data_IF_134495166248
#
_entry.id   IF_134495166248
#
_cell.length_a   1.000
_cell.length_b   1.000
_cell.length_c   1.000
_cell.angle_alpha   90.00
_cell.angle_beta   90.00
_cell.angle_gamma   90.00
#
_symmetry.space_group_name_H-M   'P 1'
#
loop_
_entity.id
_entity.type
_entity.pdbx_description
1 polymer ?
2 polymer ?
3 polymer ?
4 non-polymer ?
5 water ?
#
# COMPACT_ATOMS: atom_id res chain seq x y z
N UNK A 1 -2.92 -0.53 20.94
CA UNK A 1 -3.33 0.82 21.24
C UNK A 1 -4.34 1.35 20.25
N UNK A 2 -3.89 2.25 19.38
CA UNK A 2 -4.75 2.83 18.36
C UNK A 2 -4.85 1.93 17.14
N UNK A 3 -6.06 1.74 16.63
CA UNK A 3 -6.26 0.94 15.43
C UNK A 3 -7.05 1.71 14.39
N UNK A 4 -7.13 1.20 13.17
CA UNK A 4 -7.79 1.91 12.09
C UNK A 4 -8.39 0.98 11.05
N UNK A 5 -9.46 1.45 10.40
CA UNK A 5 -10.05 0.74 9.27
C UNK A 5 -10.17 1.70 8.09
N UNK A 6 -9.64 1.29 6.94
CA UNK A 6 -9.63 2.13 5.75
C UNK A 6 -10.10 1.40 4.51
N UNK A 7 -10.82 2.10 3.66
CA UNK A 7 -11.25 1.58 2.37
C UNK A 7 -10.69 2.44 1.25
N UNK A 8 -10.13 1.76 0.25
CA UNK A 8 -9.53 2.40 -0.91
C UNK A 8 -10.29 2.02 -2.19
N UNK A 9 -10.83 3.04 -2.86
CA UNK A 9 -11.53 2.86 -4.12
C UNK A 9 -10.72 3.44 -5.27
N UNK A 10 -10.63 2.69 -6.36
CA UNK A 10 -9.98 3.16 -7.57
C UNK A 10 -10.86 2.88 -8.78
N UNK A 11 -11.30 3.94 -9.44
CA UNK A 11 -12.14 3.81 -10.62
C UNK A 11 -11.43 4.39 -11.84
N UNK A 12 -11.23 3.57 -12.86
CA UNK A 12 -10.52 3.99 -14.06
C UNK A 12 -11.37 3.81 -15.31
N UNK A 13 -11.67 4.92 -15.98
CA UNK A 13 -12.46 4.87 -17.20
C UNK A 13 -11.65 4.25 -18.34
N UNK A 14 -12.32 3.48 -19.18
CA UNK A 14 -11.66 2.79 -20.28
C UNK A 14 -12.42 2.99 -21.59
N UNK A 15 -12.23 4.15 -22.24
CA UNK A 15 -12.89 4.47 -23.50
C UNK A 15 -12.69 3.37 -24.53
N UNK A 16 -13.78 2.72 -24.93
CA UNK A 16 -13.71 1.63 -25.88
C UNK A 16 -13.77 0.27 -25.20
N UNK A 17 -13.20 0.19 -24.01
CA UNK A 17 -13.21 -1.03 -23.22
C UNK A 17 -14.51 -1.19 -22.44
N UNK A 18 -15.47 -0.31 -22.70
CA UNK A 18 -16.75 -0.37 -22.01
C UNK A 18 -16.72 0.32 -20.65
N UNK A 19 -17.48 -0.23 -19.71
CA UNK A 19 -17.59 0.34 -18.37
C UNK A 19 -16.22 0.52 -17.71
N UNK A 20 -16.09 1.57 -16.87
CA UNK A 20 -14.87 1.80 -16.10
C UNK A 20 -14.61 0.67 -15.12
N UNK A 21 -13.34 0.44 -14.79
CA UNK A 21 -12.99 -0.61 -13.85
C UNK A 21 -12.94 -0.07 -12.41
N UNK A 22 -13.60 -0.78 -11.51
CA UNK A 22 -13.66 -0.37 -10.11
C UNK A 22 -12.99 -1.40 -9.20
N UNK A 23 -12.01 -0.96 -8.43
CA UNK A 23 -11.30 -1.83 -7.50
C UNK A 23 -11.35 -1.28 -6.08
N UNK A 24 -11.85 -2.07 -5.16
CA UNK A 24 -11.98 -1.66 -3.77
C UNK A 24 -11.21 -2.59 -2.84
N UNK A 25 -10.45 -2.01 -1.91
CA UNK A 25 -9.72 -2.82 -0.93
C UNK A 25 -9.94 -2.32 0.50
N UNK A 26 -10.05 -3.27 1.43
CA UNK A 26 -10.28 -2.95 2.83
C UNK A 26 -9.12 -3.34 3.71
N UNK A 27 -8.76 -2.45 4.62
CA UNK A 27 -7.61 -2.65 5.51
C UNK A 27 -7.97 -2.41 6.96
N UNK A 28 -7.56 -3.36 7.82
CA UNK A 28 -7.51 -3.11 9.25
C UNK A 28 -6.06 -2.90 9.61
N UNK A 29 -5.70 -1.67 9.95
CA UNK A 29 -4.30 -1.30 10.16
C UNK A 29 -3.51 -1.52 8.88
N UNK A 30 -2.63 -2.52 8.89
CA UNK A 30 -1.83 -2.84 7.72
C UNK A 30 -2.20 -4.20 7.13
N UNK A 31 -3.37 -4.71 7.52
CA UNK A 31 -3.81 -6.02 7.04
C UNK A 31 -5.03 -5.92 6.14
N UNK A 32 -4.86 -6.29 4.87
CA UNK A 32 -5.98 -6.33 3.94
C UNK A 32 -6.91 -7.49 4.30
N UNK A 33 -8.22 -7.22 4.31
CA UNK A 33 -9.18 -8.26 4.70
C UNK A 33 -10.29 -8.47 3.67
N UNK A 34 -10.45 -7.52 2.75
CA UNK A 34 -11.47 -7.62 1.71
C UNK A 34 -11.02 -7.00 0.40
N UNK A 35 -11.68 -7.41 -0.68
CA UNK A 35 -11.38 -6.90 -2.01
C UNK A 35 -12.62 -6.94 -2.87
N UNK A 36 -12.67 -6.08 -3.88
CA UNK A 36 -13.73 -6.09 -4.87
C UNK A 36 -13.21 -5.62 -6.23
N UNK A 37 -13.39 -6.46 -7.25
CA UNK A 37 -12.91 -6.13 -8.59
C UNK A 37 -14.04 -6.30 -9.60
N UNK A 38 -14.43 -5.21 -10.25
CA UNK A 38 -15.48 -5.25 -11.25
C UNK A 38 -15.10 -6.14 -12.42
N UNK A 39 -13.80 -6.37 -12.58
CA UNK A 39 -13.30 -7.21 -13.67
C UNK A 39 -13.12 -8.66 -13.25
N UNK A 40 -13.48 -8.97 -12.01
CA UNK A 40 -13.46 -10.36 -11.56
C UNK A 40 -14.51 -11.14 -12.34
N UNK A 41 -14.29 -12.43 -12.51
CA UNK A 41 -15.20 -13.27 -13.28
C UNK A 41 -16.61 -13.29 -12.70
N UNK A 42 -16.70 -13.03 -11.40
CA UNK A 42 -17.99 -12.92 -10.74
C UNK A 42 -17.91 -11.90 -9.61
N UNK A 43 -17.96 -10.60 -9.96
CA UNK A 43 -17.78 -9.48 -9.04
C UNK A 43 -18.50 -9.68 -7.71
N UNK A 44 -17.75 -9.62 -6.62
CA UNK A 44 -18.31 -9.77 -5.27
C UNK A 44 -17.25 -9.46 -4.23
N UNK A 45 -17.69 -9.05 -3.05
CA UNK A 45 -16.78 -8.80 -1.94
C UNK A 45 -16.15 -10.12 -1.49
N UNK A 46 -14.83 -10.18 -1.55
CA UNK A 46 -14.12 -11.40 -1.19
C UNK A 46 -13.29 -11.23 0.08
N UNK A 47 -13.19 -12.30 0.89
CA UNK A 47 -12.37 -12.31 2.09
C UNK A 47 -10.89 -12.48 1.75
N UNK A 48 -10.04 -11.66 2.37
CA UNK A 48 -8.59 -11.77 2.17
C UNK A 48 -7.90 -12.00 3.51
N UNK A 49 -8.70 -12.22 4.55
CA UNK A 49 -8.19 -12.53 5.88
C UNK A 49 -9.03 -13.61 6.53
N UNK A 50 -8.36 -14.53 7.26
CA UNK A 50 -9.02 -15.66 7.91
C UNK A 50 -10.09 -15.24 8.93
N UNK A 51 -9.89 -14.10 9.58
CA UNK A 51 -10.78 -13.68 10.66
C UNK A 51 -12.04 -12.98 10.20
N UNK A 52 -12.18 -12.79 8.88
CA UNK A 52 -13.39 -12.19 8.32
C UNK A 52 -14.07 -13.18 7.39
N UNK A 53 -13.40 -14.29 7.13
CA UNK A 53 -13.87 -15.29 6.18
C UNK A 53 -15.10 -16.05 6.68
N UNK A 54 -15.31 -16.04 7.99
CA UNK A 54 -16.42 -16.78 8.58
C UNK A 54 -17.65 -15.91 8.86
N UNK A 55 -17.68 -14.73 8.25
CA UNK A 55 -18.85 -13.87 8.36
C UNK A 55 -19.99 -14.45 7.53
N UNK A 56 -21.20 -14.40 8.08
CA UNK A 56 -22.36 -14.96 7.42
C UNK A 56 -22.58 -14.42 6.02
N UNK A 57 -23.40 -15.13 5.23
CA UNK A 57 -23.71 -14.77 3.84
C UNK A 57 -24.24 -13.35 3.72
N UNK A 58 -25.01 -12.90 4.72
CA UNK A 58 -25.57 -11.55 4.70
C UNK A 58 -24.47 -10.50 4.57
N UNK A 59 -23.39 -10.70 5.30
CA UNK A 59 -22.24 -9.80 5.27
C UNK A 59 -21.73 -9.62 3.85
N UNK A 60 -21.54 -10.74 3.15
CA UNK A 60 -20.97 -10.72 1.81
C UNK A 60 -21.94 -10.19 0.77
N UNK A 61 -23.22 -10.51 0.92
CA UNK A 61 -24.25 -10.02 0.01
C UNK A 61 -24.37 -8.50 0.11
N UNK A 62 -24.55 -8.01 1.33
CA UNK A 62 -24.65 -6.58 1.57
C UNK A 62 -23.38 -5.85 1.14
N UNK A 63 -22.23 -6.42 1.50
CA UNK A 63 -20.94 -5.85 1.13
C UNK A 63 -20.81 -5.72 -0.38
N UNK A 64 -21.19 -6.77 -1.09
CA UNK A 64 -21.16 -6.75 -2.55
C UNK A 64 -22.06 -5.66 -3.09
N UNK A 65 -23.29 -5.60 -2.56
CA UNK A 65 -24.24 -4.59 -2.97
C UNK A 65 -23.65 -3.19 -2.84
N UNK A 66 -23.11 -2.88 -1.68
CA UNK A 66 -22.53 -1.57 -1.42
C UNK A 66 -21.34 -1.30 -2.33
N UNK A 67 -20.56 -2.35 -2.61
CA UNK A 67 -19.42 -2.22 -3.50
C UNK A 67 -19.86 -1.79 -4.89
N UNK A 68 -20.83 -2.51 -5.45
CA UNK A 68 -21.37 -2.18 -6.77
C UNK A 68 -21.96 -0.77 -6.78
N UNK A 69 -22.70 -0.43 -5.73
CA UNK A 69 -23.25 0.91 -5.57
C UNK A 69 -22.14 1.94 -5.71
N UNK A 70 -21.06 1.74 -4.96
CA UNK A 70 -19.91 2.63 -4.99
C UNK A 70 -19.35 2.72 -6.41
N UNK A 71 -19.29 1.59 -7.09
CA UNK A 71 -18.78 1.55 -8.46
C UNK A 71 -19.60 2.47 -9.37
N UNK A 72 -20.92 2.28 -9.36
CA UNK A 72 -21.80 3.11 -10.18
C UNK A 72 -21.63 4.58 -9.82
N UNK A 73 -21.55 4.85 -8.51
CA UNK A 73 -21.33 6.21 -8.02
C UNK A 73 -20.09 6.82 -8.65
N UNK A 74 -19.01 6.05 -8.70
CA UNK A 74 -17.77 6.53 -9.27
C UNK A 74 -17.85 6.69 -10.79
N UNK A 75 -18.71 5.90 -11.43
CA UNK A 75 -18.97 6.09 -12.85
C UNK A 75 -19.62 7.45 -13.10
N UNK A 76 -20.72 7.68 -12.39
CA UNK A 76 -21.43 8.95 -12.49
C UNK A 76 -20.51 10.12 -12.17
N UNK A 77 -19.64 9.93 -11.18
CA UNK A 77 -18.66 10.95 -10.81
C UNK A 77 -17.61 11.16 -11.89
N UNK A 78 -17.33 10.10 -12.65
CA UNK A 78 -16.41 10.19 -13.77
C UNK A 78 -17.02 11.05 -14.87
N UNK A 79 -18.28 10.78 -15.21
CA UNK A 79 -18.98 11.60 -16.19
C UNK A 79 -19.02 13.07 -15.74
N UNK A 80 -19.51 13.28 -14.53
CA UNK A 80 -19.60 14.63 -13.97
C UNK A 80 -18.24 15.32 -14.01
N UNK A 81 -17.18 14.55 -13.80
CA UNK A 81 -15.81 15.08 -13.83
C UNK A 81 -15.44 15.52 -15.24
N UNK A 82 -15.76 14.66 -16.22
CA UNK A 82 -15.53 14.99 -17.62
C UNK A 82 -16.18 16.31 -17.96
N UNK A 83 -17.33 16.55 -17.33
CA UNK A 83 -18.10 17.76 -17.61
C UNK A 83 -17.57 18.98 -16.85
N UNK A 84 -17.00 18.76 -15.67
CA UNK A 84 -16.44 19.84 -14.88
C UNK A 84 -15.19 20.42 -15.52
N UNK A 85 -14.25 19.55 -15.87
CA UNK A 85 -12.98 19.99 -16.45
C UNK A 85 -13.07 20.12 -17.97
N UNK A 86 -14.28 19.96 -18.51
CA UNK A 86 -14.49 20.06 -19.96
C UNK A 86 -13.53 19.16 -20.73
N UNK A 87 -13.63 17.85 -20.50
CA UNK A 87 -12.74 16.90 -21.12
C UNK A 87 -13.48 15.94 -22.05
N UNK A 88 -12.73 15.26 -22.90
CA UNK A 88 -13.32 14.34 -23.87
C UNK A 88 -13.59 12.98 -23.25
N UNK A 89 -14.60 12.29 -23.77
CA UNK A 89 -14.97 10.97 -23.28
C UNK A 89 -14.08 9.90 -23.90
N UNK A 90 -13.22 10.32 -24.83
CA UNK A 90 -12.31 9.40 -25.49
C UNK A 90 -11.01 9.26 -24.71
N UNK A 91 -10.88 10.05 -23.64
CA UNK A 91 -9.70 10.00 -22.81
C UNK A 91 -9.94 9.25 -21.52
N UNK A 92 -8.88 8.62 -21.00
CA UNK A 92 -8.98 7.85 -19.76
C UNK A 92 -8.71 8.72 -18.54
N UNK A 93 -9.50 8.52 -17.49
CA UNK A 93 -9.34 9.28 -16.26
C UNK A 93 -9.48 8.40 -15.03
N UNK A 94 -9.07 8.91 -13.87
CA UNK A 94 -9.05 8.12 -12.65
C UNK A 94 -9.64 8.86 -11.46
N UNK A 95 -10.44 8.14 -10.67
CA UNK A 95 -10.96 8.68 -9.42
C UNK A 95 -10.55 7.76 -8.27
N UNK A 96 -9.92 8.34 -7.25
CA UNK A 96 -9.48 7.56 -6.10
C UNK A 96 -10.13 8.09 -4.83
N UNK A 97 -10.56 7.20 -3.95
CA UNK A 97 -11.16 7.64 -2.69
C UNK A 97 -10.75 6.76 -1.50
N UNK A 98 -10.17 7.39 -0.49
CA UNK A 98 -9.84 6.66 0.73
C UNK A 98 -10.69 7.19 1.87
N UNK A 99 -11.31 6.28 2.62
CA UNK A 99 -12.12 6.71 3.76
C UNK A 99 -12.09 5.68 4.89
N UNK A 100 -12.09 6.14 6.13
CA UNK A 100 -12.05 5.22 7.26
C UNK A 100 -12.13 5.87 8.63
N UNK A 101 -11.86 5.07 9.66
CA UNK A 101 -11.94 5.56 11.03
C UNK A 101 -10.79 5.04 11.88
N UNK A 102 -10.43 5.81 12.90
CA UNK A 102 -9.36 5.43 13.82
C UNK A 102 -9.87 5.22 15.23
N UNK A 103 -10.05 3.97 15.62
CA UNK A 103 -10.44 3.63 16.98
C UNK A 103 -9.29 3.93 17.95
N UNK A 104 -9.57 4.80 18.92
CA UNK A 104 -8.59 5.15 19.92
C UNK A 104 -8.61 4.20 21.11
N UNK A 105 -7.75 4.44 22.10
CA UNK A 105 -7.60 3.58 23.27
C UNK A 105 -8.86 3.55 24.15
N UNK A 106 -9.60 4.66 24.18
CA UNK A 106 -10.80 4.75 25.00
C UNK A 106 -12.05 4.30 24.25
N UNK A 107 -11.84 3.63 23.12
CA UNK A 107 -12.95 3.10 22.34
C UNK A 107 -13.78 4.19 21.69
N UNK A 108 -13.15 5.32 21.39
CA UNK A 108 -13.84 6.44 20.77
C UNK A 108 -13.13 6.86 19.48
N UNK A 109 -13.86 7.54 18.60
CA UNK A 109 -13.31 7.98 17.33
C UNK A 109 -12.15 8.96 17.52
N UNK A 110 -10.97 8.56 17.08
CA UNK A 110 -9.78 9.40 17.20
C UNK A 110 -9.63 10.31 15.99
N UNK A 111 -9.80 9.75 14.80
CA UNK A 111 -9.69 10.51 13.56
C UNK A 111 -10.52 9.88 12.45
N UNK A 112 -11.07 10.71 11.58
CA UNK A 112 -11.88 10.24 10.46
C UNK A 112 -11.24 10.57 9.13
N UNK A 113 -11.49 9.74 8.13
CA UNK A 113 -10.92 9.93 6.80
C UNK A 113 -11.97 9.85 5.71
N UNK A 114 -11.95 10.83 4.81
CA UNK A 114 -12.80 10.83 3.62
C UNK A 114 -12.22 11.77 2.58
N UNK A 115 -11.29 11.27 1.78
CA UNK A 115 -10.60 12.10 0.80
C UNK A 115 -10.62 11.47 -0.59
N UNK A 116 -10.77 12.31 -1.61
CA UNK A 116 -10.85 11.84 -2.98
C UNK A 116 -10.03 12.70 -3.93
N UNK A 117 -9.35 12.05 -4.86
CA UNK A 117 -8.52 12.71 -5.86
C UNK A 117 -8.93 12.32 -7.27
N UNK A 118 -8.72 13.24 -8.21
CA UNK A 118 -9.04 13.00 -9.61
C UNK A 118 -7.79 13.10 -10.47
N UNK A 119 -7.47 12.00 -11.15
CA UNK A 119 -6.27 11.92 -11.98
C UNK A 119 -4.98 12.15 -11.17
N UNK A 120 -4.93 11.57 -9.99
CA UNK A 120 -3.73 11.60 -9.17
C UNK A 120 -3.51 12.90 -8.43
N UNK A 121 -4.49 13.79 -8.45
CA UNK A 121 -4.39 15.07 -7.76
C UNK A 121 -5.57 15.28 -6.82
N UNK A 122 -5.29 15.83 -5.64
CA UNK A 122 -6.32 16.13 -4.66
C UNK A 122 -7.55 16.74 -5.33
N UNK A 123 -8.72 16.22 -4.99
CA UNK A 123 -9.97 16.79 -5.48
C UNK A 123 -10.74 17.43 -4.33
N UNK A 124 -11.20 16.60 -3.40
CA UNK A 124 -11.91 17.11 -2.24
C UNK A 124 -11.69 16.21 -1.02
N UNK A 125 -11.46 16.83 0.14
CA UNK A 125 -11.17 16.06 1.34
C UNK A 125 -11.90 16.57 2.58
N UNK A 126 -12.28 15.65 3.45
CA UNK A 126 -12.93 16.01 4.70
C UNK A 126 -11.90 16.53 5.70
N UNK A 127 -12.18 17.69 6.30
CA UNK A 127 -11.27 18.30 7.26
C UNK A 127 -11.26 17.58 8.60
N UNK A 128 -10.24 17.85 9.41
CA UNK A 128 -10.09 17.23 10.71
C UNK A 128 -11.25 17.51 11.63
N UNK A 129 -11.91 18.63 11.43
CA UNK A 129 -13.07 19.01 12.24
C UNK A 129 -14.27 18.10 11.96
N UNK A 130 -14.17 17.33 10.87
CA UNK A 130 -15.23 16.42 10.47
C UNK A 130 -16.53 17.17 10.16
N UNK A 131 -16.40 18.47 9.91
CA UNK A 131 -17.56 19.31 9.62
C UNK A 131 -17.43 19.96 8.24
N UNK A 132 -16.22 20.40 7.92
CA UNK A 132 -15.98 21.16 6.69
C UNK A 132 -15.24 20.36 5.63
N UNK A 133 -15.25 20.88 4.40
CA UNK A 133 -14.56 20.23 3.28
C UNK A 133 -13.49 21.15 2.71
N UNK A 134 -12.47 20.55 2.10
CA UNK A 134 -11.44 21.30 1.39
C UNK A 134 -11.42 20.89 -0.07
N UNK A 135 -11.62 21.87 -0.95
CA UNK A 135 -11.61 21.64 -2.39
C UNK A 135 -10.29 22.12 -2.98
N UNK A 136 -9.70 21.30 -3.83
CA UNK A 136 -8.39 21.61 -4.41
C UNK A 136 -8.47 22.66 -5.52
N UNK A 137 -9.52 22.59 -6.32
CA UNK A 137 -9.69 23.54 -7.42
C UNK A 137 -11.13 24.05 -7.54
N UNK A 138 -11.37 24.85 -8.57
CA UNK A 138 -12.68 25.47 -8.77
C UNK A 138 -13.73 24.43 -9.12
N UNK A 139 -13.30 23.33 -9.73
CA UNK A 139 -14.22 22.27 -10.12
C UNK A 139 -14.73 21.50 -8.90
N UNK A 140 -13.86 21.35 -7.90
CA UNK A 140 -14.20 20.62 -6.69
C UNK A 140 -15.14 21.42 -5.80
N UNK A 141 -15.19 22.73 -6.02
CA UNK A 141 -16.04 23.61 -5.23
C UNK A 141 -17.53 23.33 -5.50
N UNK A 142 -17.84 22.91 -6.71
CA UNK A 142 -19.20 22.49 -7.05
C UNK A 142 -19.61 21.34 -6.13
N UNK A 143 -18.75 20.34 -6.06
CA UNK A 143 -18.98 19.17 -5.21
C UNK A 143 -19.09 19.59 -3.76
N UNK A 144 -18.22 20.49 -3.34
CA UNK A 144 -18.22 20.98 -1.95
C UNK A 144 -19.57 21.60 -1.62
N UNK A 145 -20.06 22.47 -2.50
CA UNK A 145 -21.35 23.11 -2.29
C UNK A 145 -22.49 22.09 -2.28
N UNK A 146 -22.41 21.12 -3.18
CA UNK A 146 -23.42 20.06 -3.23
C UNK A 146 -23.48 19.30 -1.90
N UNK A 147 -22.31 18.99 -1.34
CA UNK A 147 -22.23 18.22 -0.10
C UNK A 147 -22.59 19.07 1.12
N UNK A 148 -22.40 20.38 1.00
CA UNK A 148 -22.81 21.30 2.07
C UNK A 148 -24.32 21.45 2.07
N UNK A 149 -24.92 21.40 0.89
CA UNK A 149 -26.35 21.56 0.75
C UNK A 149 -27.16 20.38 1.26
N UNK A 150 -26.56 19.19 1.23
CA UNK A 150 -27.26 17.98 1.65
C UNK A 150 -26.72 17.39 2.95
N UNK A 151 -25.99 18.20 3.71
CA UNK A 151 -25.43 17.77 4.99
C UNK A 151 -24.77 16.40 4.89
N UNK A 152 -23.71 16.31 4.08
CA UNK A 152 -23.03 15.05 3.86
C UNK A 152 -22.01 14.75 4.96
N UNK A 153 -21.30 15.78 5.40
CA UNK A 153 -20.29 15.63 6.45
C UNK A 153 -20.93 15.11 7.75
N UNK A 154 -22.10 15.63 8.07
CA UNK A 154 -22.85 15.19 9.24
C UNK A 154 -23.19 13.70 9.16
N UNK A 155 -23.77 13.30 8.04
CA UNK A 155 -24.21 11.92 7.84
C UNK A 155 -23.03 10.94 7.87
N UNK A 156 -22.00 11.25 7.08
CA UNK A 156 -20.81 10.43 7.03
C UNK A 156 -20.13 10.38 8.40
N UNK A 157 -20.26 11.46 9.16
CA UNK A 157 -19.73 11.48 10.52
C UNK A 157 -20.52 10.52 11.40
N UNK A 158 -21.82 10.48 11.17
CA UNK A 158 -22.68 9.51 11.85
C UNK A 158 -22.19 8.10 11.53
N UNK A 159 -21.76 7.88 10.29
CA UNK A 159 -21.16 6.60 9.94
C UNK A 159 -19.85 6.36 10.69
N UNK A 160 -19.04 7.41 10.79
CA UNK A 160 -17.72 7.31 11.42
C UNK A 160 -17.81 6.92 12.88
N UNK A 161 -18.65 7.63 13.64
CA UNK A 161 -18.74 7.41 15.08
C UNK A 161 -19.57 6.18 15.43
N UNK A 162 -20.23 5.60 14.43
CA UNK A 162 -21.10 4.47 14.67
C UNK A 162 -20.66 3.18 14.00
N UNK A 163 -21.34 2.83 12.92
CA UNK A 163 -21.10 1.57 12.21
C UNK A 163 -19.62 1.26 11.99
N UNK A 164 -18.87 2.26 11.56
CA UNK A 164 -17.44 2.09 11.29
C UNK A 164 -16.70 1.55 12.50
N UNK A 165 -16.79 2.26 13.62
CA UNK A 165 -16.11 1.86 14.85
C UNK A 165 -16.60 0.50 15.34
N UNK A 166 -17.90 0.26 15.20
CA UNK A 166 -18.49 -1.01 15.63
C UNK A 166 -17.85 -2.17 14.88
N UNK A 167 -17.84 -2.09 13.55
CA UNK A 167 -17.25 -3.13 12.72
C UNK A 167 -15.75 -3.26 12.96
N UNK A 168 -15.09 -2.14 13.21
CA UNK A 168 -13.66 -2.16 13.50
C UNK A 168 -13.39 -2.98 14.77
N UNK A 169 -14.16 -2.69 15.82
CA UNK A 169 -14.06 -3.42 17.07
C UNK A 169 -14.35 -4.91 16.87
N UNK A 170 -15.38 -5.20 16.07
CA UNK A 170 -15.73 -6.57 15.78
C UNK A 170 -14.58 -7.33 15.12
N UNK A 171 -13.96 -6.69 14.13
CA UNK A 171 -12.81 -7.26 13.44
C UNK A 171 -11.66 -7.48 14.40
N UNK A 172 -11.38 -6.49 15.22
CA UNK A 172 -10.30 -6.57 16.20
C UNK A 172 -10.53 -7.71 17.20
N UNK A 173 -11.80 -7.98 17.49
CA UNK A 173 -12.15 -9.06 18.40
C UNK A 173 -11.96 -10.41 17.72
N UNK A 174 -12.48 -10.55 16.51
CA UNK A 174 -12.39 -11.79 15.77
C UNK A 174 -10.97 -12.12 15.32
N UNK A 175 -10.17 -11.09 15.10
CA UNK A 175 -8.79 -11.27 14.68
C UNK A 175 -7.81 -10.85 15.75
N UNK A 176 -8.07 -11.28 16.98
CA UNK A 176 -7.25 -10.92 18.13
C UNK A 176 -5.78 -11.31 17.95
N UNK A 177 -5.53 -12.58 17.64
CA UNK A 177 -4.18 -13.09 17.53
C UNK A 177 -3.41 -12.49 16.35
N UNK A 178 -4.13 -11.97 15.37
CA UNK A 178 -3.49 -11.46 14.15
C UNK A 178 -3.34 -9.94 14.16
N UNK A 179 -4.42 -9.24 14.50
CA UNK A 179 -4.44 -7.78 14.43
C UNK A 179 -3.80 -7.12 15.65
N UNK A 180 -4.03 -7.68 16.83
CA UNK A 180 -3.47 -7.13 18.05
C UNK A 180 -2.08 -7.71 18.34
N UNK A 181 -1.49 -8.29 17.31
CA UNK A 181 -0.14 -8.86 17.40
C UNK A 181 0.90 -7.87 16.90
N UNK A 182 2.04 -7.83 17.58
CA UNK A 182 3.13 -6.96 17.18
C UNK A 182 4.43 -7.74 16.99
N UNK A 183 4.66 -8.22 15.77
CA UNK A 183 5.85 -9.00 15.46
C UNK A 183 7.09 -8.13 15.32
N UNK A 184 8.12 -8.40 16.14
CA UNK A 184 9.40 -7.68 16.08
C UNK A 184 10.19 -8.08 14.84
N UNK A 185 10.97 -7.15 14.29
CA UNK A 185 11.76 -7.39 13.07
C UNK A 185 13.02 -8.19 13.35
N UNK A 186 13.20 -9.29 12.61
CA UNK A 186 14.44 -10.03 12.64
C UNK A 186 15.50 -9.22 11.91
N UNK A 187 16.50 -8.75 12.64
CA UNK A 187 17.49 -7.83 12.09
C UNK A 187 18.88 -8.44 11.98
N UNK A 188 19.70 -7.84 11.12
CA UNK A 188 21.10 -8.26 10.98
C UNK A 188 21.85 -7.32 10.05
N UNK A 189 23.14 -7.13 10.30
CA UNK A 189 23.96 -6.22 9.49
C UNK A 189 24.86 -6.99 8.53
N UNK A 190 24.86 -6.57 7.27
CA UNK A 190 25.69 -7.20 6.24
C UNK A 190 26.75 -6.24 5.70
N UNK A 191 27.82 -6.80 5.16
CA UNK A 191 28.96 -6.03 4.68
C UNK A 191 29.22 -6.35 3.21
N UNK A 192 29.30 -5.30 2.38
CA UNK A 192 29.48 -5.48 0.94
C UNK A 192 30.49 -4.49 0.38
N UNK A 193 31.75 -4.92 0.23
CA UNK A 193 32.82 -4.07 -0.29
C UNK A 193 32.50 -3.49 -1.66
N UNK A 194 32.69 -2.18 -1.82
CA UNK A 194 32.50 -1.53 -3.11
C UNK A 194 33.83 -1.52 -3.86
N UNK A 195 34.90 -1.20 -3.13
CA UNK A 195 36.25 -1.23 -3.69
C UNK A 195 37.23 -1.71 -2.63
N UNK A 196 38.46 -1.23 -2.70
CA UNK A 196 39.47 -1.57 -1.70
C UNK A 196 39.56 -0.52 -0.62
N UNK A 197 38.77 0.55 -0.77
CA UNK A 197 38.82 1.68 0.16
C UNK A 197 37.46 1.98 0.78
N UNK A 198 36.40 1.47 0.16
CA UNK A 198 35.06 1.68 0.69
C UNK A 198 34.25 0.38 0.73
N UNK A 199 33.30 0.32 1.66
CA UNK A 199 32.44 -0.84 1.82
C UNK A 199 31.07 -0.42 2.33
N UNK A 200 30.03 -1.10 1.87
CA UNK A 200 28.66 -0.76 2.23
C UNK A 200 28.15 -1.58 3.41
N UNK A 201 27.62 -0.90 4.43
CA UNK A 201 27.00 -1.58 5.56
C UNK A 201 25.48 -1.53 5.41
N UNK A 202 24.85 -2.69 5.34
CA UNK A 202 23.41 -2.76 5.13
C UNK A 202 22.68 -3.38 6.32
N UNK A 203 21.80 -2.59 6.95
CA UNK A 203 21.03 -3.04 8.09
C UNK A 203 19.69 -3.61 7.64
N UNK A 204 19.43 -4.86 8.02
CA UNK A 204 18.24 -5.58 7.59
C UNK A 204 17.25 -5.78 8.74
N UNK A 205 16.00 -5.43 8.48
CA UNK A 205 14.90 -5.71 9.40
C UNK A 205 13.78 -6.39 8.64
N UNK A 206 13.52 -7.66 8.97
CA UNK A 206 12.59 -8.47 8.19
C UNK A 206 11.44 -9.04 9.03
N UNK A 207 10.35 -9.40 8.34
CA UNK A 207 9.22 -10.06 8.97
C UNK A 207 8.66 -9.36 10.19
N UNK A 208 8.38 -8.07 10.07
CA UNK A 208 7.82 -7.32 11.19
C UNK A 208 6.43 -6.77 10.87
N UNK A 209 5.64 -6.55 11.92
CA UNK A 209 4.30 -6.02 11.78
C UNK A 209 3.93 -5.27 13.06
N UNK A 210 3.29 -4.10 12.93
CA UNK A 210 2.87 -3.48 11.66
C UNK A 210 4.04 -2.91 10.86
N UNK A 211 3.72 -2.19 9.78
CA UNK A 211 4.73 -1.66 8.88
C UNK A 211 5.56 -0.54 9.51
N UNK A 212 4.95 0.20 10.43
CA UNK A 212 5.64 1.31 11.09
C UNK A 212 6.94 0.84 11.74
N UNK A 213 8.04 1.51 11.39
CA UNK A 213 9.35 1.15 11.92
C UNK A 213 10.35 2.28 11.69
N UNK A 214 11.31 2.43 12.59
CA UNK A 214 12.36 3.42 12.43
C UNK A 214 13.72 2.76 12.30
N UNK A 215 14.47 3.15 11.28
CA UNK A 215 15.76 2.53 11.00
C UNK A 215 16.78 3.58 10.57
N UNK A 216 17.84 3.74 11.35
CA UNK A 216 18.85 4.75 11.07
C UNK A 216 20.28 4.25 11.27
N UNK A 217 21.25 5.06 10.84
CA UNK A 217 22.66 4.76 11.04
C UNK A 217 23.34 5.85 11.82
N UNK A 218 24.32 5.48 12.64
CA UNK A 218 25.06 6.45 13.44
C UNK A 218 26.56 6.20 13.40
N UNK A 219 27.32 7.27 13.19
CA UNK A 219 28.78 7.22 13.21
C UNK A 219 29.27 7.89 14.49
N UNK A 220 29.95 7.11 15.33
CA UNK A 220 30.44 7.61 16.62
C UNK A 220 29.29 7.95 17.55
N UNK A 221 28.11 7.44 17.24
CA UNK A 221 26.91 7.70 18.02
C UNK A 221 26.17 8.93 17.53
N UNK A 222 26.65 9.50 16.43
CA UNK A 222 26.03 10.68 15.85
C UNK A 222 25.23 10.30 14.60
N UNK A 223 24.03 10.87 14.48
CA UNK A 223 23.15 10.57 13.35
C UNK A 223 23.87 10.79 12.01
N UNK A 224 23.59 9.91 11.05
CA UNK A 224 24.23 9.98 9.74
C UNK A 224 23.20 10.03 8.61
N UNK A 225 23.34 11.01 7.72
CA UNK A 225 22.47 11.15 6.57
C UNK A 225 23.29 11.07 5.28
N UNK A 226 24.54 11.49 5.36
CA UNK A 226 25.42 11.51 4.21
C UNK A 226 25.77 10.08 3.78
N UNK A 227 25.87 9.87 2.46
CA UNK A 227 26.23 8.56 1.92
C UNK A 227 25.35 7.45 2.47
N UNK A 228 24.04 7.70 2.48
CA UNK A 228 23.10 6.73 3.04
C UNK A 228 21.94 6.48 2.08
N UNK A 229 21.41 5.25 2.12
CA UNK A 229 20.28 4.88 1.28
C UNK A 229 19.26 4.04 2.05
N UNK A 230 18.04 4.55 2.16
CA UNK A 230 16.95 3.83 2.80
C UNK A 230 15.86 3.50 1.80
N UNK A 231 15.56 2.21 1.66
CA UNK A 231 14.52 1.78 0.73
C UNK A 231 13.14 1.86 1.38
N UNK A 232 12.12 2.06 0.56
CA UNK A 232 10.75 2.12 1.04
C UNK A 232 10.35 0.79 1.68
N UNK A 233 9.61 0.86 2.77
CA UNK A 233 9.13 -0.33 3.45
C UNK A 233 8.34 -1.19 2.46
N UNK A 234 8.72 -2.46 2.36
CA UNK A 234 8.13 -3.37 1.38
C UNK A 234 7.45 -4.56 2.04
N UNK A 235 6.38 -5.07 1.41
CA UNK A 235 5.65 -6.22 1.93
C UNK A 235 6.42 -7.53 1.70
N UNK A 236 6.32 -8.44 2.67
CA UNK A 236 7.00 -9.72 2.56
C UNK A 236 6.23 -10.70 1.69
N UNK A 237 4.92 -10.51 1.62
CA UNK A 237 4.05 -11.38 0.84
C UNK A 237 3.26 -12.33 1.73
N UNK A 238 3.61 -12.37 3.00
CA UNK A 238 2.94 -13.25 3.96
C UNK A 238 2.25 -12.47 5.05
N UNK A 239 2.13 -11.14 4.86
CA UNK A 239 1.47 -10.29 5.83
C UNK A 239 2.45 -9.44 6.62
N UNK A 240 3.74 -9.72 6.44
CA UNK A 240 4.77 -8.98 7.16
C UNK A 240 5.40 -7.91 6.26
N UNK A 241 6.35 -7.16 6.80
CA UNK A 241 7.02 -6.11 6.04
C UNK A 241 8.54 -6.17 6.21
N UNK A 242 9.25 -5.52 5.30
CA UNK A 242 10.70 -5.52 5.30
C UNK A 242 11.25 -4.12 5.09
N UNK A 243 12.53 -3.94 5.40
CA UNK A 243 13.20 -2.66 5.21
C UNK A 243 14.68 -2.77 5.57
N UNK A 244 15.54 -2.20 4.74
CA UNK A 244 16.96 -2.15 5.04
C UNK A 244 17.54 -0.77 4.76
N UNK A 245 18.58 -0.42 5.50
CA UNK A 245 19.24 0.87 5.33
C UNK A 245 20.74 0.71 5.20
N UNK A 246 21.31 1.23 4.11
CA UNK A 246 22.73 1.06 3.85
C UNK A 246 23.51 2.36 3.96
N UNK A 247 24.79 2.25 4.28
CA UNK A 247 25.68 3.41 4.36
C UNK A 247 27.06 3.06 3.82
N UNK A 248 27.61 3.95 3.01
CA UNK A 248 28.95 3.76 2.46
C UNK A 248 30.00 4.22 3.47
N UNK A 249 30.88 3.30 3.86
CA UNK A 249 31.84 3.54 4.91
C UNK A 249 33.27 3.28 4.46
N UNK A 250 34.20 4.17 4.85
CA UNK A 250 35.63 3.97 4.57
C UNK A 250 36.12 2.68 5.21
N UNK A 251 36.91 1.89 4.48
CA UNK A 251 37.42 0.63 4.98
C UNK A 251 38.23 0.83 6.26
N UNK A 252 37.78 0.22 7.35
CA UNK A 252 38.44 0.34 8.63
C UNK A 252 37.63 1.16 9.62
N UNK A 253 36.53 1.73 9.13
CA UNK A 253 35.66 2.57 9.96
C UNK A 253 34.40 1.82 10.36
N UNK A 254 34.29 0.57 9.92
CA UNK A 254 33.08 -0.22 10.13
C UNK A 254 32.60 -0.27 11.58
N UNK A 255 33.53 -0.50 12.50
CA UNK A 255 33.18 -0.71 13.91
C UNK A 255 32.78 0.59 14.62
N UNK A 256 32.72 1.69 13.88
CA UNK A 256 32.31 2.97 14.44
C UNK A 256 30.88 3.31 14.07
N UNK A 257 30.26 2.41 13.30
CA UNK A 257 28.89 2.61 12.85
C UNK A 257 27.92 1.68 13.58
N UNK A 258 26.73 2.20 13.89
CA UNK A 258 25.70 1.42 14.56
C UNK A 258 24.33 1.64 13.91
N UNK A 259 23.60 0.55 13.70
CA UNK A 259 22.26 0.63 13.14
C UNK A 259 21.22 0.64 14.26
N UNK A 260 20.30 1.60 14.21
CA UNK A 260 19.28 1.73 15.24
C UNK A 260 17.89 1.45 14.68
N UNK A 261 17.20 0.48 15.29
CA UNK A 261 15.89 0.05 14.82
C UNK A 261 14.87 0.05 15.95
N UNK A 262 13.81 0.83 15.79
CA UNK A 262 12.72 0.85 16.76
C UNK A 262 11.41 0.40 16.12
N UNK A 263 10.76 -0.56 16.77
CA UNK A 263 9.51 -1.11 16.28
C UNK A 263 8.57 -1.43 17.45
N UNK A 264 7.28 -1.47 17.17
CA UNK A 264 6.28 -1.69 18.20
C UNK A 264 6.45 -3.02 18.92
N UNK A 265 6.95 -4.01 18.19
CA UNK A 265 7.14 -5.35 18.76
C UNK A 265 8.43 -5.48 19.55
N UNK A 266 9.28 -4.47 19.45
CA UNK A 266 10.57 -4.49 20.15
C UNK A 266 10.42 -4.06 21.61
N UNK A 267 10.72 -4.98 22.54
CA UNK A 267 10.70 -4.67 23.97
C UNK A 267 11.64 -3.51 24.27
N UNK A 268 12.76 -3.46 23.55
CA UNK A 268 13.73 -2.39 23.69
C UNK A 268 14.27 -2.02 22.31
N UNK A 269 14.57 -0.73 22.10
CA UNK A 269 15.19 -0.30 20.84
C UNK A 269 16.46 -1.11 20.57
N UNK A 270 16.76 -1.37 19.31
CA UNK A 270 17.91 -2.19 18.95
C UNK A 270 19.12 -1.37 18.52
N UNK A 271 20.29 -1.73 19.04
CA UNK A 271 21.55 -1.14 18.63
C UNK A 271 22.45 -2.22 18.05
N UNK A 272 22.56 -2.24 16.73
CA UNK A 272 23.28 -3.29 16.03
C UNK A 272 24.62 -2.81 15.48
N UNK A 273 25.56 -3.74 15.35
CA UNK A 273 26.86 -3.45 14.78
C UNK A 273 27.30 -4.63 13.92
N UNK A 274 28.12 -4.37 12.92
CA UNK A 274 28.59 -5.44 12.04
C UNK A 274 29.28 -6.54 12.85
N UNK A 275 28.73 -7.74 12.78
CA UNK A 275 29.29 -8.88 13.50
C UNK A 275 29.85 -9.91 12.52
N UNK A 276 31.10 -9.70 12.08
CA UNK A 276 31.75 -10.59 11.11
C UNK A 276 31.75 -12.04 11.57
N UNK B 1 -0.78 14.68 -14.79
CA UNK B 1 0.26 14.26 -13.86
C UNK B 1 0.47 12.74 -13.89
N UNK B 2 1.64 12.32 -14.36
CA UNK B 2 2.00 10.91 -14.38
C UNK B 2 3.36 10.71 -13.73
N UNK B 3 3.50 9.59 -13.02
CA UNK B 3 4.69 9.37 -12.21
C UNK B 3 5.36 8.03 -12.49
N UNK B 4 6.69 8.05 -12.48
CA UNK B 4 7.48 6.87 -12.77
C UNK B 4 7.48 5.90 -11.60
N UNK B 5 7.26 4.61 -11.89
CA UNK B 5 7.19 3.57 -10.85
C UNK B 5 8.56 3.21 -10.28
N UNK B 6 8.60 3.00 -8.97
CA UNK B 6 9.78 2.50 -8.29
C UNK B 6 9.68 0.98 -8.21
N UNK B 7 10.81 0.29 -8.35
CA UNK B 7 10.81 -1.16 -8.39
C UNK B 7 11.74 -1.76 -7.34
N UNK B 8 11.25 -2.77 -6.62
CA UNK B 8 12.08 -3.52 -5.68
C UNK B 8 11.87 -5.02 -5.82
N UNK B 9 12.86 -5.71 -6.40
CA UNK B 9 12.83 -7.16 -6.49
C UNK B 9 13.66 -7.77 -5.37
N UNK B 10 13.02 -8.62 -4.57
CA UNK B 10 13.64 -9.15 -3.36
C UNK B 10 12.99 -10.46 -2.94
N UNK B 11 13.65 -11.20 -2.06
CA UNK B 11 13.11 -12.44 -1.54
C UNK B 11 12.39 -12.21 -0.21
N UNK B 12 11.45 -13.09 0.12
CA UNK B 12 10.71 -12.98 1.37
C UNK B 12 11.62 -13.25 2.57
N UNK B 13 12.42 -14.31 2.47
CA UNK B 13 13.35 -14.67 3.53
C UNK B 13 14.78 -14.55 3.03
N UNK B 14 15.75 -14.43 3.96
CA UNK B 14 17.17 -14.43 3.60
C UNK B 14 17.49 -15.59 2.67
N UNK B 15 17.97 -15.30 1.45
CA UNK B 15 18.18 -16.29 0.40
C UNK B 15 19.27 -17.31 0.74
N UNK B 16 18.94 -18.59 0.60
CA UNK B 16 19.91 -19.68 0.73
C UNK B 16 19.81 -20.59 -0.49
N UNK B 17 20.95 -20.92 -1.07
CA UNK B 17 20.98 -21.78 -2.25
C UNK B 17 20.35 -23.14 -2.00
N UNK B 18 19.36 -23.50 -2.83
CA UNK B 18 18.69 -24.78 -2.72
C UNK B 18 17.57 -24.77 -1.70
N UNK B 19 17.29 -23.60 -1.13
CA UNK B 19 16.25 -23.47 -0.13
C UNK B 19 15.04 -22.74 -0.69
N UNK B 20 13.87 -23.41 -0.67
CA UNK B 20 12.62 -22.84 -1.18
C UNK B 20 12.37 -21.45 -0.62
N UNK B 21 11.98 -20.53 -1.50
CA UNK B 21 11.76 -19.13 -1.10
C UNK B 21 10.71 -18.46 -1.99
N UNK B 22 10.49 -17.18 -1.75
CA UNK B 22 9.46 -16.44 -2.48
C UNK B 22 10.02 -15.18 -3.13
N UNK B 23 9.87 -15.10 -4.45
CA UNK B 23 10.32 -13.94 -5.21
C UNK B 23 9.24 -12.87 -5.29
N UNK B 24 9.61 -11.65 -4.91
CA UNK B 24 8.69 -10.52 -4.91
C UNK B 24 9.20 -9.35 -5.74
N UNK B 25 8.28 -8.71 -6.44
CA UNK B 25 8.54 -7.48 -7.16
C UNK B 25 7.52 -6.44 -6.72
N UNK B 26 8.01 -5.45 -5.96
CA UNK B 26 7.15 -4.39 -5.43
C UNK B 26 7.30 -3.14 -6.28
N UNK B 27 6.23 -2.78 -6.98
CA UNK B 27 6.24 -1.61 -7.85
C UNK B 27 5.32 -0.54 -7.30
N UNK B 28 5.91 0.59 -6.87
CA UNK B 28 5.13 1.61 -6.19
C UNK B 28 5.25 3.00 -6.81
N UNK B 29 4.53 3.96 -6.24
CA UNK B 29 4.63 5.35 -6.65
C UNK B 29 4.45 5.64 -8.12
N UNK B 30 3.55 4.92 -8.77
CA UNK B 30 3.30 5.15 -10.20
C UNK B 30 1.88 5.66 -10.47
N UNK B 31 1.72 6.27 -11.64
CA UNK B 31 0.43 6.83 -12.05
C UNK B 31 0.50 7.19 -13.53
N UNK B 32 -0.53 6.83 -14.30
CA UNK B 32 -1.77 6.17 -13.86
C UNK B 32 -1.56 4.70 -13.46
N UNK B 33 -2.66 4.01 -13.17
CA UNK B 33 -2.61 2.65 -12.66
C UNK B 33 -2.22 1.63 -13.72
N UNK B 34 -2.51 1.93 -14.98
CA UNK B 34 -2.18 1.02 -16.08
C UNK B 34 -0.69 0.70 -16.07
N UNK B 35 -0.37 -0.59 -15.94
CA UNK B 35 1.02 -1.03 -15.86
C UNK B 35 1.14 -2.52 -16.08
N UNK B 36 2.28 -2.96 -16.61
CA UNK B 36 2.54 -4.38 -16.79
C UNK B 36 3.78 -4.82 -16.02
N UNK B 37 3.68 -5.93 -15.30
CA UNK B 37 4.80 -6.44 -14.52
C UNK B 37 4.99 -7.93 -14.73
N UNK B 38 6.24 -8.35 -14.95
CA UNK B 38 6.55 -9.75 -15.14
C UNK B 38 7.77 -10.18 -14.33
N UNK B 39 7.75 -11.42 -13.86
CA UNK B 39 8.89 -12.01 -13.18
C UNK B 39 9.60 -12.99 -14.12
N UNK B 40 10.86 -12.71 -14.43
CA UNK B 40 11.60 -13.50 -15.39
C UNK B 40 12.69 -14.34 -14.76
N UNK B 41 12.86 -15.57 -15.26
CA UNK B 41 13.98 -16.41 -14.87
C UNK B 41 14.84 -16.68 -16.10
N UNK B 42 16.07 -16.17 -16.08
CA UNK B 42 16.98 -16.29 -17.22
C UNK B 42 16.40 -15.66 -18.48
N UNK B 43 15.66 -14.57 -18.32
CA UNK B 43 15.13 -13.83 -19.44
C UNK B 43 13.77 -14.28 -19.93
N UNK B 44 13.20 -15.28 -19.28
CA UNK B 44 11.90 -15.81 -19.69
C UNK B 44 10.89 -15.77 -18.56
N UNK B 45 9.67 -15.35 -18.90
CA UNK B 45 8.57 -15.26 -17.93
C UNK B 45 8.41 -16.57 -17.16
N UNK B 46 8.27 -16.46 -15.85
CA UNK B 46 8.10 -17.64 -15.00
C UNK B 46 6.68 -18.20 -15.12
N UNK B 47 6.51 -19.46 -14.72
CA UNK B 47 5.28 -20.19 -14.93
C UNK B 47 4.05 -19.64 -14.24
N UNK B 48 4.17 -19.33 -12.96
CA UNK B 48 3.01 -18.96 -12.15
C UNK B 48 3.23 -17.67 -11.38
N UNK B 49 2.91 -16.54 -12.01
CA UNK B 49 3.08 -15.24 -11.38
C UNK B 49 1.74 -14.57 -11.09
N UNK B 50 1.53 -14.19 -9.84
CA UNK B 50 0.30 -13.51 -9.43
C UNK B 50 0.63 -12.17 -8.79
N UNK B 51 -0.40 -11.33 -8.62
CA UNK B 51 -0.19 -10.01 -8.04
C UNK B 51 -1.27 -9.66 -7.02
N UNK B 52 -0.99 -8.67 -6.18
CA UNK B 52 -1.92 -8.21 -5.17
C UNK B 52 -2.96 -7.26 -5.75
N UNK B 53 -3.99 -6.95 -4.98
CA UNK B 53 -5.04 -6.04 -5.41
C UNK B 53 -4.55 -4.60 -5.45
N UNK B 54 -4.90 -3.89 -6.52
CA UNK B 54 -4.46 -2.52 -6.72
C UNK B 54 -4.85 -1.62 -5.56
N UNK B 55 -3.87 -0.91 -5.01
CA UNK B 55 -4.11 0.03 -3.91
C UNK B 55 -3.19 1.24 -4.07
N UNK B 56 -3.32 2.21 -3.17
CA UNK B 56 -2.52 3.42 -3.26
C UNK B 56 -2.19 3.99 -1.88
N UNK B 57 -1.20 4.87 -1.84
CA UNK B 57 -0.75 5.47 -0.59
C UNK B 57 -1.32 6.87 -0.44
N UNK B 58 -0.84 7.60 0.57
CA UNK B 58 -1.37 8.92 0.89
C UNK B 58 -1.26 9.91 -0.27
N UNK B 59 -0.14 9.87 -0.98
CA UNK B 59 0.09 10.79 -2.09
C UNK B 59 -0.61 10.31 -3.36
N UNK B 60 -1.52 9.36 -3.20
CA UNK B 60 -2.35 8.87 -4.30
C UNK B 60 -1.62 7.97 -5.30
N UNK B 61 -0.33 7.74 -5.06
CA UNK B 61 0.46 6.87 -5.93
C UNK B 61 0.11 5.41 -5.69
N UNK B 62 -0.07 4.66 -6.78
CA UNK B 62 -0.45 3.25 -6.68
C UNK B 62 0.73 2.37 -6.32
N UNK B 63 0.44 1.19 -5.77
CA UNK B 63 1.47 0.20 -5.47
C UNK B 63 0.94 -1.22 -5.66
N UNK B 64 1.76 -2.06 -6.30
CA UNK B 64 1.38 -3.44 -6.56
C UNK B 64 2.52 -4.38 -6.18
N UNK B 65 2.17 -5.60 -5.79
CA UNK B 65 3.15 -6.61 -5.45
C UNK B 65 2.94 -7.87 -6.30
N UNK B 66 3.86 -8.12 -7.23
CA UNK B 66 3.84 -9.35 -8.00
C UNK B 66 4.73 -10.37 -7.32
N UNK B 67 4.35 -11.63 -7.33
CA UNK B 67 5.08 -12.64 -6.57
C UNK B 67 5.00 -14.04 -7.16
N UNK B 68 5.96 -14.87 -6.79
CA UNK B 68 5.95 -16.26 -7.19
C UNK B 68 6.88 -17.07 -6.30
N UNK B 69 6.88 -18.39 -6.44
CA UNK B 69 7.79 -19.24 -5.68
C UNK B 69 9.08 -19.48 -6.45
N UNK B 70 10.21 -19.33 -5.78
CA UNK B 70 11.50 -19.57 -6.42
C UNK B 70 12.53 -20.14 -5.44
N UNK B 71 13.43 -20.96 -5.97
CA UNK B 71 14.53 -21.51 -5.17
C UNK B 71 15.86 -21.01 -5.72
N UNK B 72 16.45 -20.01 -5.06
CA UNK B 72 17.66 -19.32 -5.53
C UNK B 72 18.89 -20.23 -5.63
N UNK B 73 19.73 -19.94 -6.62
CA UNK B 73 21.00 -20.63 -6.79
C UNK B 73 21.99 -19.78 -7.58
N UNK B 74 23.27 -20.11 -7.49
CA UNK B 74 24.33 -19.27 -8.05
C UNK B 74 24.32 -19.15 -9.57
N UNK B 75 23.69 -20.11 -10.24
CA UNK B 75 23.71 -20.14 -11.70
C UNK B 75 22.56 -19.35 -12.33
N UNK B 76 21.36 -19.49 -11.77
CA UNK B 76 20.18 -18.87 -12.35
C UNK B 76 20.07 -17.39 -12.01
N UNK B 77 19.44 -16.62 -12.90
CA UNK B 77 19.27 -15.19 -12.72
C UNK B 77 17.80 -14.80 -12.80
N UNK B 78 17.31 -14.14 -11.74
CA UNK B 78 15.93 -13.72 -11.68
C UNK B 78 15.83 -12.21 -11.84
N UNK B 79 14.74 -11.74 -12.44
CA UNK B 79 14.56 -10.32 -12.69
C UNK B 79 13.09 -9.92 -12.73
N UNK B 80 12.85 -8.62 -12.75
CA UNK B 80 11.50 -8.09 -12.85
C UNK B 80 11.41 -7.05 -13.96
N UNK B 81 10.52 -7.30 -14.92
CA UNK B 81 10.35 -6.40 -16.05
C UNK B 81 9.06 -5.60 -15.92
N UNK B 82 9.17 -4.28 -16.06
CA UNK B 82 8.02 -3.39 -15.88
C UNK B 82 7.81 -2.47 -17.07
N UNK B 83 6.60 -2.50 -17.63
CA UNK B 83 6.19 -1.59 -18.68
C UNK B 83 5.17 -0.57 -18.16
N UNK B 84 5.48 0.71 -18.37
CA UNK B 84 4.61 1.79 -17.93
C UNK B 84 4.69 2.95 -18.92
N UNK B 85 3.64 3.76 -18.97
CA UNK B 85 3.57 4.86 -19.91
C UNK B 85 4.69 5.87 -19.71
N UNK B 86 5.19 5.96 -18.48
CA UNK B 86 6.24 6.91 -18.16
C UNK B 86 7.64 6.36 -18.48
N UNK B 87 7.69 5.08 -18.83
CA UNK B 87 8.95 4.43 -19.15
C UNK B 87 9.17 4.31 -20.65
N UNK B 88 10.35 4.73 -21.11
CA UNK B 88 10.72 4.59 -22.51
C UNK B 88 11.21 3.17 -22.76
N UNK B 89 10.28 2.24 -22.98
CA UNK B 89 10.62 0.84 -23.11
C UNK B 89 10.60 0.16 -21.76
N UNK B 90 10.59 -1.18 -21.75
CA UNK B 90 10.53 -1.95 -20.51
C UNK B 90 11.78 -1.77 -19.66
N UNK B 91 11.61 -1.64 -18.35
CA UNK B 91 12.73 -1.57 -17.43
C UNK B 91 12.89 -2.89 -16.70
N UNK B 92 14.10 -3.44 -16.71
CA UNK B 92 14.35 -4.72 -16.07
C UNK B 92 15.30 -4.59 -14.89
N UNK B 93 14.85 -5.05 -13.73
CA UNK B 93 15.67 -5.02 -12.52
C UNK B 93 15.98 -6.44 -12.04
N UNK B 94 17.26 -6.80 -12.12
CA UNK B 94 17.69 -8.13 -11.70
C UNK B 94 17.64 -8.27 -10.19
N UNK B 95 17.34 -9.48 -9.72
CA UNK B 95 17.33 -9.74 -8.28
C UNK B 95 18.75 -9.83 -7.74
N UNK B 96 18.98 -9.13 -6.62
CA UNK B 96 20.29 -9.13 -5.99
C UNK B 96 20.14 -9.57 -4.53
N UNK B 97 20.79 -10.69 -4.19
CA UNK B 97 20.66 -11.26 -2.85
C UNK B 97 21.28 -10.37 -1.77
N UNK B 98 21.93 -9.29 -2.19
CA UNK B 98 22.50 -8.33 -1.25
C UNK B 98 21.53 -7.17 -1.03
N UNK B 99 20.40 -7.21 -1.72
CA UNK B 99 19.41 -6.15 -1.63
C UNK B 99 17.99 -6.73 -1.50
N UNK C 1 -16.86 -2.64 7.86
CA UNK C 1 -17.83 -2.74 6.77
C UNK C 1 -17.77 -1.48 5.92
N UNK C 2 -18.47 -1.49 4.79
CA UNK C 2 -18.42 -0.41 3.82
C UNK C 2 -19.52 0.60 4.05
N UNK C 3 -19.30 1.81 3.57
CA UNK C 3 -20.24 2.89 3.74
C UNK C 3 -21.29 2.89 2.63
N UNK C 4 -22.55 3.13 3.02
CA UNK C 4 -23.63 3.20 2.06
C UNK C 4 -24.23 4.59 2.01
N UNK C 5 -24.48 5.05 0.78
CA UNK C 5 -25.07 6.37 0.57
C UNK C 5 -24.70 6.99 -0.75
N UNK C 6 -25.47 8.00 -1.16
CA UNK C 6 -25.23 8.66 -2.43
C UNK C 6 -24.17 9.75 -2.27
N UNK C 7 -23.12 9.65 -3.08
CA UNK C 7 -22.02 10.60 -3.03
C UNK C 7 -21.68 11.10 -4.43
N UNK C 8 -22.51 12.00 -4.95
CA UNK C 8 -22.33 12.52 -6.29
C UNK C 8 -21.50 13.81 -6.30
N UNK C 9 -20.56 13.90 -7.22
CA UNK C 9 -19.74 15.11 -7.37
C UNK C 9 -20.56 16.23 -8.01
X LIG D 1 33.51 -6.63 -4.99
X LIG D 1 33.66 -7.83 -5.76
X LIG D 1 34.13 -5.46 -5.74
X LIG D 1 35.07 -4.80 -4.89
X LIG D 1 36.24 -4.38 -5.60
X LIG D 1 37.30 -5.46 -5.54
X LIG D 1 37.30 -6.20 -6.77
X LIG E 1 15.41 -4.32 -3.44
X LIG E 1 15.86 -3.12 -2.79
X LIG E 1 16.24 -4.57 -4.69
X LIG E 1 15.42 -4.43 -5.84
X LIG E 1 15.99 -3.52 -6.78
X LIG E 1 15.78 -2.08 -6.31
X LIG E 1 15.70 -1.21 -7.43
#
# INVERSE_FOLDING_TARGET
>A
GSHSMKYFYTSVSRPGRGEPRFISVGYVDDTQFVRFDSDAESPREEPRAPWVEQEGPEYWEEATRRAKEAAQTHRENLRTALRYYNQSEAGSHTIQKMYGCDLGPDGRLLRGYHQSAYDGKDYIALNGDLRSWTAADMAAQNTQRKWEGNRYAERFRAYLEGECLEWLRRYLENGKETLQRADPPKTHVTHHPVSDHEATLRCWALGFYPAEITLTWQRDGEEQTQDTEFVETRPGGDGTFQKWGAVVVPSGEEQRYTCHVQHEGLPEPLTLRWEP
>B
IQRTPKIQVYSRHPPENGKPNFLNCYVSGFHPSDIEVDLLKNGEKMGKVEHSDLSFSKDWSFYLLYYTEFTPNEKDEYACRVNHVTLSGPRTVKWDRDM
>C
FQWMGYELW
>D hetero
1 PEG C1 O1 C2 O2 C3 C4 O4
>E hetero
1 PEG C1 O1 C2 O2 C3 C4 O4
#
